data_IF_716639059396
#
_entry.id   IF_716639059396
#
_cell.length_a   1.000
_cell.length_b   1.000
_cell.length_c   1.000
_cell.angle_alpha   90.00
_cell.angle_beta   90.00
_cell.angle_gamma   90.00
#
_symmetry.space_group_name_H-M   'P 1'
#
loop_
_entity.id
_entity.type
_entity.pdbx_description
1 polymer ?
#
# COMPACT_ATOMS: atom_id res chain seq x y z
N UNK A 1 -31.12 -30.11 15.44
CA UNK A 1 -30.38 -28.75 15.49
C UNK A 1 -29.09 -28.01 15.65
N UNK A 2 -27.82 -29.24 15.27
CA UNK A 2 -26.04 -29.23 15.19
C UNK A 2 -26.39 -28.55 13.59
N UNK A 3 -26.87 -28.76 12.75
CA UNK A 3 -26.69 -27.97 11.48
C UNK A 3 -26.98 -26.26 11.54
N UNK A 4 -28.28 -26.24 12.11
CA UNK A 4 -28.51 -24.89 12.37
C UNK A 4 -27.46 -23.75 12.90
N UNK A 5 -27.10 -24.67 14.15
CA UNK A 5 -25.84 -23.74 14.59
C UNK A 5 -23.96 -23.44 13.47
N UNK A 6 -23.77 -24.51 12.42
CA UNK A 6 -22.77 -24.57 12.02
C UNK A 6 -23.13 -23.92 10.80
N UNK A 7 -24.25 -23.79 10.27
CA UNK A 7 -24.98 -22.68 9.02
C UNK A 7 -24.77 -21.29 9.76
N UNK A 8 -25.30 -21.19 11.39
CA UNK A 8 -24.94 -19.21 11.55
C UNK A 8 -23.50 -19.38 11.79
N UNK A 9 -22.55 -20.36 12.45
CA UNK A 9 -21.26 -20.11 12.40
C UNK A 9 -20.72 -19.60 11.11
N UNK A 10 -21.12 -20.39 10.06
CA UNK A 10 -20.70 -20.16 8.47
C UNK A 10 -21.03 -18.34 8.38
N UNK A 11 -22.26 -18.01 8.44
CA UNK A 11 -22.73 -16.88 8.13
C UNK A 11 -22.06 -15.84 8.72
N UNK A 12 -21.70 -15.87 10.20
CA UNK A 12 -21.19 -15.00 11.17
C UNK A 12 -19.45 -14.83 10.70
N UNK A 13 -18.71 -16.11 9.95
CA UNK A 13 -17.27 -15.87 9.53
C UNK A 13 -17.47 -14.89 8.68
N UNK A 14 -18.43 -15.19 7.70
CA UNK A 14 -18.46 -14.77 6.18
C UNK A 14 -18.90 -13.11 6.74
N UNK A 15 -19.96 -12.77 7.78
CA UNK A 15 -19.70 -11.48 7.84
C UNK A 15 -18.89 -10.76 8.09
N UNK A 16 -17.75 -11.28 9.47
CA UNK A 16 -16.85 -11.00 9.96
C UNK A 16 -15.43 -10.98 8.65
N UNK A 17 -15.68 -12.05 7.58
CA UNK A 17 -14.15 -11.68 6.56
C UNK A 17 -14.70 -10.33 5.78
N UNK A 18 -15.80 -10.14 5.80
CA UNK A 18 -16.40 -8.89 4.69
C UNK A 18 -15.95 -7.97 5.31
N UNK A 19 -16.43 -7.69 6.22
CA UNK A 19 -16.14 -6.52 7.85
C UNK A 19 -14.99 -6.31 7.98
N UNK A 20 -13.62 -7.21 7.76
CA UNK A 20 -12.15 -7.07 8.03
C UNK A 20 -11.60 -7.21 7.17
N UNK A 21 -12.00 -7.11 5.41
CA UNK A 21 -10.93 -7.26 4.32
C UNK A 21 -9.93 -6.15 3.84
N UNK A 22 -10.46 -5.08 3.71
CA UNK A 22 -10.34 -3.87 3.97
C UNK A 22 -9.30 -3.10 5.11
N UNK A 23 -9.20 -3.73 6.31
CA UNK A 23 -8.07 -3.74 7.28
C UNK A 23 -7.42 -4.55 7.06
N UNK A 24 -6.90 -6.09 6.55
CA UNK A 24 -5.58 -6.63 6.47
C UNK A 24 -5.30 -6.54 4.90
N UNK A 25 -6.20 -6.07 4.15
CA UNK A 25 -5.14 -5.23 3.23
C UNK A 25 -4.65 -4.07 3.24
N UNK A 26 -5.23 -2.79 4.50
CA UNK A 26 -4.46 -2.30 5.09
C UNK A 26 -2.79 -2.43 5.79
N UNK A 27 -3.01 -3.07 6.63
CA UNK A 27 -1.90 -3.71 7.75
C UNK A 27 -0.99 -4.33 6.53
N UNK A 28 -1.55 -5.05 5.74
CA UNK A 28 -0.39 -5.94 4.73
C UNK A 28 0.17 -4.74 3.95
N UNK A 29 -0.30 -3.76 3.36
CA UNK A 29 -0.05 -2.45 2.74
C UNK A 29 0.96 -1.89 3.63
N UNK A 30 0.80 -1.57 4.82
CA UNK A 30 2.28 -1.29 5.87
C UNK A 30 3.12 -1.97 6.21
N UNK A 31 3.02 -3.30 6.60
CA UNK A 31 3.79 -4.17 6.28
C UNK A 31 5.14 -4.24 5.27
N UNK A 32 4.37 -4.23 4.03
CA UNK A 32 5.29 -3.89 2.70
C UNK A 32 5.78 -2.54 2.63
N UNK A 33 5.07 -1.39 2.92
CA UNK A 33 5.53 -0.12 3.09
C UNK A 33 7.08 -0.31 3.86
N UNK A 34 7.05 -1.08 4.87
CA UNK A 34 7.54 -0.84 6.14
C UNK A 34 9.20 -1.72 5.43
N UNK A 35 8.88 -3.05 4.75
CA UNK A 35 9.80 -3.97 4.30
C UNK A 35 10.69 -2.98 3.01
N UNK A 36 10.06 -2.03 2.03
CA UNK A 36 10.40 -1.76 0.90
C UNK A 36 11.31 -0.32 1.50
N UNK A 37 11.03 0.37 2.55
CA UNK A 37 11.93 1.24 3.03
C UNK A 37 13.10 0.57 3.62
N UNK A 38 13.39 -0.50 4.81
CA UNK A 38 14.54 -1.15 4.67
C UNK A 38 15.23 -1.62 3.75
N UNK A 39 14.41 -1.82 2.72
CA UNK A 39 15.24 -2.57 1.31
C UNK A 39 16.30 -1.38 0.89
N UNK A 40 15.60 -0.01 1.04
CA UNK A 40 16.21 1.12 0.31
C UNK A 40 17.18 1.20 1.76
N UNK A 41 17.24 1.14 2.62
CA UNK A 41 18.48 1.73 3.50
C UNK A 41 19.61 0.88 3.91
N UNK A 42 19.58 -0.60 3.08
CA UNK A 42 20.48 -1.74 3.53
C UNK A 42 21.10 -2.04 2.06
N UNK A 43 20.59 -0.94 0.81
CA UNK A 43 20.78 -1.75 -0.94
C UNK A 43 21.53 -0.84 -1.53
N UNK A 44 22.56 -0.35 -1.36
CA UNK A 44 23.39 1.10 -1.53
C UNK A 44 24.21 0.43 -2.70
N UNK A 45 24.82 -0.92 -2.54
CA UNK A 45 26.19 -0.72 -3.42
C UNK A 45 25.51 -1.61 -4.94
N UNK A 46 24.58 -2.65 -4.44
CA UNK A 46 23.88 -3.90 -5.21
C UNK A 46 23.71 -3.28 -6.60
N UNK A 47 22.74 -1.67 -6.47
CA UNK A 47 22.19 -1.51 -7.02
C UNK A 47 22.54 -0.70 -8.60
N UNK A 48 23.76 -0.29 -7.99
CA UNK A 48 24.48 1.10 -9.12
C UNK A 48 24.59 0.33 -10.58
N UNK A 49 24.38 -0.90 -10.70
CA UNK A 49 24.56 -1.68 -12.15
C UNK A 49 23.34 -2.12 -12.91
N UNK A 50 22.05 -2.22 -12.22
CA UNK A 50 20.95 -2.33 -12.87
C UNK A 50 19.69 -0.65 -12.65
N UNK A 51 20.22 0.31 -12.56
CA UNK A 51 19.73 1.18 -12.39
C UNK A 51 19.70 1.85 -13.92
N UNK A 52 18.85 1.13 -15.11
CA UNK A 52 18.53 1.29 -16.57
C UNK A 52 17.67 2.32 -16.33
N UNK A 53 17.00 2.93 -15.67
CA UNK A 53 16.09 4.27 -15.63
C UNK A 53 16.65 5.74 -14.97
N UNK A 54 17.14 6.47 -15.33
CA UNK A 54 17.49 7.84 -15.58
C UNK A 54 16.38 8.36 -15.18
N UNK A 55 15.73 8.04 -13.89
CA UNK A 55 14.99 9.42 -13.66
C UNK A 55 15.35 11.05 -13.25
N UNK A 56 14.87 11.93 -13.55
CA UNK A 56 15.21 13.23 -13.57
C UNK A 56 14.46 13.92 -12.24
N UNK A 57 15.39 14.57 -11.94
CA UNK A 57 14.83 15.01 -10.34
C UNK A 57 13.74 15.90 -10.22
N UNK A 58 13.01 16.65 -11.55
CA UNK A 58 11.45 16.73 -11.80
C UNK A 58 10.94 15.39 -11.70
N UNK A 59 11.08 14.24 -11.58
CA UNK A 59 10.02 13.39 -11.60
C UNK A 59 9.58 13.27 -9.74
N UNK A 60 10.64 13.69 -9.02
CA UNK A 60 10.24 13.86 -7.57
C UNK A 60 9.30 15.05 -7.24
N UNK A 61 8.58 15.74 -7.86
CA UNK A 61 7.75 16.74 -7.86
C UNK A 61 6.74 16.10 -8.65
N UNK A 62 6.48 14.79 -9.53
CA UNK A 62 5.79 14.00 -10.13
C UNK A 62 4.79 13.45 -8.86
N UNK A 63 5.76 12.52 -8.13
CA UNK A 63 5.29 11.86 -7.24
C UNK A 63 5.15 12.50 -5.62
N UNK A 64 5.54 13.19 -5.69
CA UNK A 64 5.21 14.15 -4.35
C UNK A 64 3.61 14.57 -4.29
N UNK A 65 3.39 14.55 -5.39
CA UNK A 65 1.73 15.19 -5.86
C UNK A 65 0.73 14.13 -5.75
N UNK A 66 1.50 12.66 -5.99
CA UNK A 66 0.71 11.64 -6.00
C UNK A 66 0.49 10.84 -4.60
N UNK A 67 0.99 11.63 -3.93
CA UNK A 67 1.21 11.32 -2.30
C UNK A 67 0.36 12.09 -1.98
N UNK A 68 -0.03 13.28 -2.19
CA UNK A 68 -0.91 14.22 -1.55
C UNK A 68 -2.24 13.26 -1.80
N UNK A 69 -2.49 13.02 -3.03
CA UNK A 69 -3.64 12.39 -3.54
C UNK A 69 -3.89 11.39 -2.99
N UNK A 70 -2.93 10.25 -2.59
CA UNK A 70 -3.14 9.18 -1.84
C UNK A 70 -3.54 8.86 0.11
N UNK A 71 -3.07 10.08 -0.06
CA UNK A 71 -3.01 10.56 1.60
C UNK A 71 -4.73 10.95 1.89
N UNK A 72 -5.20 11.71 0.66
CA UNK A 72 -6.15 12.55 0.88
C UNK A 72 -7.58 11.24 0.44
N UNK A 73 -6.92 10.40 -0.50
CA UNK A 73 -7.51 9.19 -0.09
C UNK A 73 -8.10 8.52 0.70
N UNK A 74 -6.69 8.32 1.80
CA UNK A 74 -6.76 7.68 2.91
C UNK A 74 -7.60 8.06 3.51
N UNK A 75 -7.46 9.41 3.72
CA UNK A 75 -8.29 9.83 4.92
C UNK A 75 -10.02 10.17 4.13
N UNK A 76 -10.28 9.87 2.79
CA UNK A 76 -11.57 9.72 3.03
C UNK A 76 -12.16 8.64 2.97
N UNK A 77 -11.25 7.19 2.77
CA UNK A 77 -11.77 5.82 2.94
C UNK A 77 -11.73 5.78 4.59
N UNK A 78 -10.69 6.40 5.36
CA UNK A 78 -11.15 6.06 7.42
C UNK A 78 -12.48 6.67 7.40
N UNK A 79 -13.24 7.89 6.49
CA UNK A 79 -14.38 8.90 7.05
C UNK A 79 -15.18 7.57 6.46
N UNK A 80 -14.98 7.34 5.45
CA UNK A 80 -16.23 6.43 4.77
C UNK A 80 -16.61 5.07 5.53
N UNK A 81 -15.57 4.60 6.08
CA UNK A 81 -15.66 2.99 6.34
C UNK A 81 -16.03 2.35 6.22
N UNK A 82 -15.99 2.31 4.31
CA UNK A 82 -16.46 1.31 3.40
C UNK A 82 -14.97 0.74 3.13
N UNK A 83 -15.00 -1.11 3.59
CA UNK A 83 -14.43 -2.10 3.23
C UNK A 83 -13.44 -1.81 2.27
N UNK A 84 -14.10 -1.76 0.85
CA UNK A 84 -13.62 -1.37 -0.39
C UNK A 84 -13.04 0.10 -0.46
N UNK A 85 -13.61 1.18 -0.11
CA UNK A 85 -12.77 2.09 -0.21
C UNK A 85 -11.30 1.83 0.98
N UNK A 86 -11.73 1.52 1.80
CA UNK A 86 -10.00 0.70 2.15
C UNK A 86 -9.64 0.22 1.82
N UNK A 87 -9.58 -0.76 1.21
CA UNK A 87 -9.02 -2.06 0.22
C UNK A 87 -8.15 -0.88 -0.89
N UNK A 88 -9.47 0.14 -1.82
CA UNK A 88 -8.68 0.53 -3.09
C UNK A 88 -7.83 2.09 -2.29
N UNK A 89 -7.80 2.64 -1.08
CA UNK A 89 -6.83 3.27 -0.26
C UNK A 89 -5.24 2.52 -0.35
N UNK A 90 -5.45 1.32 0.31
CA UNK A 90 -4.65 0.42 0.55
C UNK A 90 -3.42 0.32 -0.61
N UNK A 91 -4.45 -0.21 -1.79
CA UNK A 91 -3.64 -0.37 -2.75
C UNK A 91 -2.78 0.70 -3.72
N UNK A 92 -3.72 1.62 -3.86
CA UNK A 92 -3.06 2.96 -4.06
C UNK A 92 -1.91 3.73 -3.74
N UNK A 93 -2.20 3.32 -2.11
CA UNK A 93 -1.12 3.71 -1.05
C UNK A 93 0.26 2.80 -1.73
N UNK A 94 0.10 1.85 -1.50
CA UNK A 94 1.62 1.12 -2.03
C UNK A 94 1.67 1.60 -3.30
N UNK A 95 1.50 1.38 -3.93
CA UNK A 95 2.04 1.98 -5.33
C UNK A 95 2.91 3.34 -5.38
N UNK A 96 1.99 4.22 -4.59
CA UNK A 96 2.11 5.73 -4.58
C UNK A 96 3.77 5.59 -4.19
N UNK A 97 3.86 4.85 -2.85
CA UNK A 97 5.56 4.81 -2.03
C UNK A 97 6.20 3.92 -2.60
N UNK A 98 5.84 3.08 -3.60
CA UNK A 98 6.38 2.26 -3.93
C UNK A 98 7.12 2.92 -5.22
N UNK A 99 6.54 3.50 -6.48
CA UNK A 99 6.87 4.59 -7.55
C UNK A 99 7.92 5.63 -6.79
N UNK A 100 7.37 6.20 -5.50
CA UNK A 100 8.10 7.53 -4.89
C UNK A 100 9.60 6.70 -4.46
N UNK A 101 9.75 5.63 -3.96
CA UNK A 101 10.91 5.00 -3.19
C UNK A 101 12.41 4.80 -4.34
N UNK A 102 11.43 4.46 -5.47
CA UNK A 102 12.01 3.92 -6.74
C UNK A 102 12.56 5.07 -7.70
N UNK A 103 11.96 6.04 -7.78
CA UNK A 103 12.23 7.78 -8.13
C UNK A 103 13.56 8.39 -7.37
N UNK A 104 12.81 8.46 -6.24
CA UNK A 104 13.67 8.83 -4.88
C UNK A 104 15.61 8.31 -5.27
N UNK A 105 15.46 6.76 -4.92
CA UNK A 105 16.58 6.03 -5.40
C UNK A 105 17.15 5.97 -6.91
N UNK A 106 16.15 5.97 -7.72
CA UNK A 106 16.51 6.60 -9.30
C UNK A 106 17.68 7.91 -9.18
N UNK A 107 17.54 8.69 -8.73
CA UNK A 107 17.59 10.47 -8.73
C UNK A 107 19.01 10.71 -7.86
N UNK A 108 18.78 9.81 -6.45
CA UNK A 108 19.95 9.74 -5.25
C UNK A 108 21.46 9.24 -5.87
N UNK A 109 21.19 8.44 -7.16
CA UNK A 109 22.20 7.70 -7.11
C UNK A 109 22.41 7.48 -9.16
N UNK A 110 21.70 8.79 -9.59
CA UNK A 110 22.12 9.09 -11.04
C UNK A 110 23.04 10.07 -11.29
#
# INVERSE_FOLDING_TARGET
MVMNVTSLLKTVKAVEDEHTRGTRAMEATVDAISQELRSMQFAPEMMRSSMQQLSRPEDLISVTKHVTAATAKAVAAGASNLQADIAAAANLGRKTISDMLSVCKSVAWS
#
